data_IF_416633279792
#
_entry.id   IF_416633279792
#
_cell.length_a   1.000
_cell.length_b   1.000
_cell.length_c   1.000
_cell.angle_alpha   90.00
_cell.angle_beta   90.00
_cell.angle_gamma   90.00
#
_symmetry.space_group_name_H-M   'P 1'
#
loop_
_entity.id
_entity.type
_entity.pdbx_description
1 polymer ?
#
# COMPACT_ATOMS: atom_id res chain seq x y z
N UNK A 1 -23.79 19.52 2.30
CA UNK A 1 -22.77 19.66 2.31
C UNK A 1 -21.95 19.92 0.96
N UNK A 2 -21.40 20.78 0.21
CA UNK A 2 -20.97 20.85 -1.27
C UNK A 2 -19.63 20.15 -1.01
N UNK A 3 -19.23 19.16 -1.95
CA UNK A 3 -17.84 18.36 -1.67
C UNK A 3 -16.70 19.39 -2.02
N UNK A 4 -15.63 18.97 -0.99
CA UNK A 4 -14.78 20.23 -1.00
C UNK A 4 -14.01 19.81 -3.35
N UNK A 5 -12.95 20.34 -3.30
CA UNK A 5 -11.73 19.81 -4.37
C UNK A 5 -10.82 18.84 -3.68
N UNK A 6 -10.48 18.76 -2.63
CA UNK A 6 -9.95 17.73 -2.19
C UNK A 6 -10.70 16.55 -2.33
N UNK A 7 -12.47 16.72 -1.52
CA UNK A 7 -13.21 15.54 -1.76
C UNK A 7 -13.35 15.08 -3.11
N UNK A 8 -13.28 15.53 -4.13
CA UNK A 8 -13.47 15.35 -5.62
C UNK A 8 -12.60 14.71 -6.00
N UNK A 9 -11.12 15.03 -5.79
CA UNK A 9 -9.67 14.99 -6.13
C UNK A 9 -9.42 13.23 -5.42
N UNK A 10 -9.85 12.87 -4.11
CA UNK A 10 -10.02 11.49 -3.02
C UNK A 10 -10.79 10.37 -3.90
N UNK A 11 -12.42 11.23 -4.18
CA UNK A 11 -13.21 9.89 -4.60
C UNK A 11 -12.70 8.73 -5.57
N UNK A 12 -11.55 9.39 -6.48
CA UNK A 12 -11.46 8.15 -7.50
C UNK A 12 -10.34 7.36 -6.63
N UNK A 13 -9.62 7.92 -5.95
CA UNK A 13 -8.75 7.66 -5.04
C UNK A 13 -9.13 6.24 -4.39
N UNK A 14 -10.01 6.88 -4.01
CA UNK A 14 -11.11 6.01 -2.92
C UNK A 14 -12.15 4.62 -3.53
N UNK A 15 -12.31 4.87 -4.70
CA UNK A 15 -12.74 3.70 -5.31
C UNK A 15 -11.66 2.21 -5.60
N UNK A 16 -10.48 3.32 -6.10
CA UNK A 16 -9.17 1.84 -6.19
C UNK A 16 -8.39 1.35 -4.60
N UNK A 17 -9.60 1.49 -3.39
CA UNK A 17 -8.96 1.47 -1.98
C UNK A 17 -8.99 -0.28 -1.93
N UNK A 18 -10.75 -0.40 -2.81
CA UNK A 18 -10.68 -1.72 -2.75
C UNK A 18 -9.93 -3.12 -3.26
N UNK A 19 -9.78 -2.68 -4.64
CA UNK A 19 -8.80 -3.59 -5.44
C UNK A 19 -7.16 -3.52 -4.53
N UNK A 20 -6.73 -2.65 -3.84
CA UNK A 20 -5.61 -2.36 -3.28
C UNK A 20 -5.46 -2.94 -1.75
N UNK A 21 -6.85 -3.41 -1.54
CA UNK A 21 -6.89 -4.52 0.02
C UNK A 21 -7.19 -5.53 -0.55
N UNK A 22 -7.62 -6.05 -1.44
CA UNK A 22 -8.01 -7.30 -1.95
C UNK A 22 -6.62 -7.85 -2.31
N UNK A 23 -5.27 -7.37 -3.48
CA UNK A 23 -4.27 -7.58 -3.26
C UNK A 23 -3.37 -7.74 -1.96
N UNK A 24 -3.32 -6.83 -0.86
CA UNK A 24 -2.56 -6.40 0.12
C UNK A 24 -3.02 -8.51 1.02
N UNK A 25 -4.81 -8.01 1.19
CA UNK A 25 -5.67 -9.63 1.71
C UNK A 25 -4.37 -10.93 1.31
N UNK A 26 -4.67 -11.02 -0.43
CA UNK A 26 -3.68 -11.73 -0.99
C UNK A 26 -2.60 -12.46 -0.93
N UNK A 27 -1.84 -11.10 -0.52
CA UNK A 27 -0.24 -11.31 -0.47
C UNK A 27 0.27 -11.62 1.31
N UNK A 28 -0.93 -11.08 1.82
CA UNK A 28 -0.53 -11.33 3.21
C UNK A 28 -0.52 -12.69 3.43
N UNK A 29 -1.79 -13.18 3.17
CA UNK A 29 -2.44 -14.80 2.89
C UNK A 29 -0.88 -15.93 2.47
N UNK A 30 -0.70 -15.42 1.43
CA UNK A 30 0.04 -16.13 0.71
C UNK A 30 1.39 -16.42 1.18
N UNK A 31 1.96 -15.20 1.34
CA UNK A 31 3.29 -14.50 1.60
C UNK A 31 3.42 -13.83 2.97
N UNK A 32 3.16 -14.22 4.24
CA UNK A 32 3.57 -13.82 5.29
C UNK A 32 4.69 -13.46 5.99
N UNK A 33 5.58 -14.19 5.58
CA UNK A 33 7.16 -14.30 5.91
C UNK A 33 7.64 -12.97 5.29
N UNK A 34 7.03 -11.74 4.13
CA UNK A 34 7.31 -11.00 4.23
C UNK A 34 7.08 -10.09 5.13
N UNK A 35 6.32 -9.78 5.88
CA UNK A 35 6.45 -9.31 7.87
C UNK A 35 7.20 -9.49 8.30
N UNK A 36 8.32 -10.12 8.37
CA UNK A 36 9.09 -10.57 9.45
C UNK A 36 10.50 -9.39 9.43
N UNK A 37 10.77 -9.40 10.37
CA UNK A 37 10.53 -9.82 11.46
C UNK A 37 9.44 -8.58 12.54
N UNK A 38 8.50 -7.96 11.44
CA UNK A 38 6.64 -7.92 12.38
C UNK A 38 5.95 -9.12 12.32
N UNK A 39 4.73 -8.84 12.27
CA UNK A 39 3.43 -9.59 12.19
C UNK A 39 2.96 -9.01 11.02
N UNK A 40 1.91 -9.99 10.50
CA UNK A 40 1.16 -9.15 9.74
C UNK A 40 -0.13 -8.92 10.17
N UNK A 41 0.08 -7.17 9.95
CA UNK A 41 -1.38 -6.50 10.62
C UNK A 41 -2.55 -6.59 10.63
N UNK A 42 -3.56 -6.86 11.41
CA UNK A 42 -4.88 -7.45 11.54
C UNK A 42 -5.36 -6.09 10.58
N UNK A 43 -6.43 -6.37 10.09
CA UNK A 43 -7.14 -5.85 9.13
C UNK A 43 -7.63 -4.70 9.12
N UNK A 44 -8.53 -4.61 10.63
CA UNK A 44 -9.27 -3.40 11.36
C UNK A 44 -8.14 -2.37 12.19
N UNK A 45 -6.64 -2.81 11.80
CA UNK A 45 -5.87 -1.58 12.39
C UNK A 45 -4.99 -1.17 11.93
N UNK A 46 -4.99 -0.07 11.82
CA UNK A 46 -3.39 1.33 11.00
C UNK A 46 -2.48 0.23 11.09
N UNK A 47 -1.36 0.71 10.03
CA UNK A 47 -0.51 -0.15 9.86
C UNK A 47 0.74 1.14 10.79
N UNK A 48 1.53 0.26 11.50
CA UNK A 48 2.05 0.63 12.58
C UNK A 48 3.57 1.54 11.76
N UNK A 49 4.41 2.21 12.17
CA UNK A 49 5.49 3.55 11.52
C UNK A 49 6.89 2.17 10.88
N UNK A 50 6.95 1.02 12.13
CA UNK A 50 7.58 0.07 11.26
C UNK A 50 7.13 -1.22 9.86
N UNK A 51 5.49 -0.95 9.81
CA UNK A 51 4.90 -1.70 9.11
C UNK A 51 5.43 -0.77 7.49
N UNK A 52 4.76 0.39 7.74
CA UNK A 52 4.97 1.38 7.00
C UNK A 52 6.70 1.33 5.76
N UNK A 53 7.70 1.20 7.16
CA UNK A 53 8.90 1.24 6.68
C UNK A 53 9.32 -0.04 5.89
N UNK A 54 8.58 -1.64 6.74
CA UNK A 54 8.88 -2.62 6.00
C UNK A 54 8.38 -2.73 4.09
N UNK A 55 7.15 -2.03 4.17
CA UNK A 55 7.06 -2.33 3.32
C UNK A 55 7.60 -1.04 1.91
N UNK A 56 7.74 -0.02 2.34
CA UNK A 56 9.22 0.50 1.50
C UNK A 56 10.21 -0.20 1.03
N UNK A 57 10.90 -1.10 1.84
CA UNK A 57 11.68 -1.67 1.72
C UNK A 57 11.71 -2.92 0.65
N UNK A 58 10.21 -3.60 0.94
CA UNK A 58 10.03 -4.65 -0.15
C UNK A 58 9.69 -3.76 -1.62
N UNK A 59 9.06 -2.79 -1.59
CA UNK A 59 8.88 -2.29 -2.61
C UNK A 59 9.78 -2.05 -3.59
N UNK A 60 10.82 -1.17 -2.66
CA UNK A 60 12.30 -0.67 -3.37
C UNK A 60 13.30 -2.10 -3.73
N UNK A 61 13.05 -3.16 -2.82
CA UNK A 61 13.68 -4.78 -3.45
C UNK A 61 13.32 -5.35 -5.15
N UNK A 62 11.73 -4.88 -4.82
CA UNK A 62 10.62 -5.43 -5.99
C UNK A 62 11.28 -4.70 -7.15
N UNK A 63 11.41 -3.06 -6.91
CA UNK A 63 11.94 -2.60 -8.36
C UNK A 63 13.57 -2.94 -8.30
N UNK A 64 14.60 -2.82 -7.54
CA UNK A 64 15.81 -3.51 -8.03
C UNK A 64 15.53 -4.50 -8.59
N UNK A 65 14.77 -5.58 -8.12
CA UNK A 65 14.81 -6.94 -9.02
C UNK A 65 14.09 -6.63 -10.31
N UNK A 66 13.30 -6.23 -10.48
CA UNK A 66 12.38 -5.70 -12.34
C UNK A 66 13.60 -5.49 -12.52
N UNK A 67 14.32 -4.45 -12.06
CA UNK A 67 15.23 -3.48 -12.96
C UNK A 67 16.28 -4.96 -13.83
N UNK A 68 16.67 -5.75 -12.70
CA UNK A 68 18.06 -6.80 -12.91
C UNK A 68 17.36 -7.82 -13.80
N UNK A 69 15.99 -8.01 -13.70
CA UNK A 69 15.58 -9.43 -14.75
C UNK A 69 14.69 -8.68 -16.55
N UNK A 70 14.25 -7.46 -16.20
CA UNK A 70 14.13 -6.49 -17.67
C UNK A 70 14.91 -6.86 -18.40
N UNK A 71 16.22 -6.63 -18.18
CA UNK A 71 17.61 -6.31 -19.02
C UNK A 71 17.49 -4.55 -19.29
N UNK A 72 16.79 -3.90 -18.86
CA UNK A 72 16.36 -2.34 -19.43
C UNK A 72 16.87 -2.20 -18.71
N UNK A 73 17.46 -0.48 -18.49
CA UNK A 73 17.77 0.59 -17.61
C UNK A 73 16.17 1.23 -17.48
N UNK A 74 15.39 0.97 -17.13
CA UNK A 74 14.24 1.39 -16.31
C UNK A 74 14.82 2.35 -15.82
N UNK A 75 14.29 4.17 -16.24
CA UNK A 75 14.57 5.51 -15.65
C UNK A 75 14.24 5.62 -14.20
N UNK A 76 15.17 6.36 -13.63
CA UNK A 76 15.48 5.54 -12.19
C UNK A 76 14.55 6.25 -11.47
N UNK A 77 14.15 7.66 -11.80
CA UNK A 77 13.21 8.96 -11.17
C UNK A 77 12.08 8.26 -11.51
N UNK A 78 11.79 8.17 -12.22
CA UNK A 78 10.32 7.46 -12.62
C UNK A 78 9.54 6.21 -12.22
N UNK A 79 10.51 5.36 -12.03
CA UNK A 79 10.53 4.07 -11.08
C UNK A 79 10.30 4.14 -9.82
N UNK A 80 11.35 5.01 -9.03
CA UNK A 80 11.33 5.57 -7.48
C UNK A 80 9.91 6.04 -7.72
N UNK A 81 9.42 7.07 -8.46
CA UNK A 81 8.35 8.09 -8.14
C UNK A 81 6.84 6.67 -8.26
N UNK A 82 6.81 5.79 -9.30
CA UNK A 82 5.84 4.55 -9.49
C UNK A 82 6.02 4.07 -7.87
N UNK A 83 6.86 3.37 -7.60
CA UNK A 83 7.23 2.56 -6.14
C UNK A 83 7.01 3.31 -5.19
N UNK A 84 6.99 4.93 -5.01
CA UNK A 84 6.59 5.63 -3.77
C UNK A 84 4.84 5.88 -3.98
N UNK A 85 4.65 6.10 -5.10
CA UNK A 85 2.67 6.42 -5.52
C UNK A 85 2.21 4.98 -4.81
N UNK A 86 2.93 3.64 -5.87
CA UNK A 86 1.96 2.42 -5.44
C UNK A 86 2.51 2.06 -3.86
N UNK A 87 3.10 2.42 -3.04
CA UNK A 87 3.47 2.30 -1.71
C UNK A 87 1.86 3.20 -0.87
N UNK A 88 2.38 4.63 -0.98
CA UNK A 88 1.70 5.78 -0.47
C UNK A 88 -0.26 5.40 -0.88
N UNK A 89 -0.41 4.56 -1.79
CA UNK A 89 -1.60 4.01 -2.29
C UNK A 89 -1.99 2.82 -1.23
N UNK A 90 -1.29 1.43 -1.62
CA UNK A 90 -1.71 0.32 -0.95
C UNK A 90 -1.66 1.08 0.79
N UNK A 91 -0.83 1.62 1.22
CA UNK A 91 -0.54 1.67 2.87
C UNK A 91 -1.91 2.62 3.19
N UNK A 92 -2.08 3.61 2.43
CA UNK A 92 -3.14 4.56 2.64
C UNK A 92 -4.65 3.50 2.37
N UNK A 93 -4.67 3.00 1.77
CA UNK A 93 -5.69 1.94 1.16
C UNK A 93 -5.90 0.82 2.42
N UNK A 94 -5.09 0.43 3.17
CA UNK A 94 -4.95 -0.29 4.26
C UNK A 94 -5.74 0.80 5.61
N UNK A 95 -4.93 1.60 5.77
CA UNK A 95 -5.09 2.71 6.79
C UNK A 95 -7.19 3.09 6.51
N UNK A 96 -6.92 3.89 6.12
CA UNK A 96 -8.66 3.76 5.21
C UNK A 96 -9.45 2.72 5.85
N UNK A 97 -9.22 1.54 5.21
CA UNK A 97 -10.09 0.46 5.55
C UNK A 97 -9.71 0.29 7.13
N UNK A 98 -8.62 0.41 7.56
CA UNK A 98 -8.75 0.23 9.24
C UNK A 98 -9.88 1.02 9.82
N UNK A 99 -9.51 2.13 9.84
CA UNK A 99 -10.55 3.27 10.28
C UNK A 99 -11.92 3.01 9.79
N UNK A 100 -12.60 2.56 8.77
CA UNK A 100 -13.52 2.51 8.39
C UNK A 100 -14.78 1.30 9.01
N UNK A 101 -13.14 -0.06 9.20
CA UNK A 101 -13.43 -0.84 10.48
C UNK A 101 -13.81 -0.39 12.06
N UNK A 102 -13.19 0.02 12.33
CA UNK A 102 -13.34 0.63 13.92
C UNK A 102 -13.98 1.23 13.88
N UNK A 103 -14.85 2.36 13.05
CA UNK A 103 -16.42 3.14 13.06
C UNK A 103 -17.23 2.60 13.25
N UNK A 104 -17.01 1.53 12.64
CA UNK A 104 -17.96 0.25 12.45
C UNK A 104 -18.43 -0.51 13.58
N UNK A 105 -17.08 -0.85 14.41
CA UNK A 105 -17.47 -1.13 15.37
C UNK A 105 -17.89 -0.92 16.58
N UNK A 106 -18.15 0.63 16.52
CA UNK A 106 -18.28 1.49 17.88
C UNK A 106 -20.24 1.97 17.25
#
# INVERSE_FOLDING_TARGET
MTPTRADRLSTPLVALDAPANAISDVLNDAIPWLWWPLRVPARDAPLTAPAHALYAVHGTVALLAARRLSGRALPTGPSLALGLLSWLWFTGAWDRRARRLAARAR
#
